data_IF_581542155064
#
_entry.id   IF_581542155064
#
_cell.length_a   1.000
_cell.length_b   1.000
_cell.length_c   1.000
_cell.angle_alpha   90.00
_cell.angle_beta   90.00
_cell.angle_gamma   90.00
#
_symmetry.space_group_name_H-M   'P 1'
#
loop_
_entity.id
_entity.type
_entity.pdbx_description
1 polymer ?
#
# COMPACT_ATOMS: atom_id res chain seq x y z
N UNK A 1 13.54 -0.52 24.56
CA UNK A 1 13.42 -0.35 23.51
C UNK A 1 12.72 0.79 22.95
N UNK A 2 12.77 1.74 22.57
CA UNK A 2 12.44 2.35 21.97
C UNK A 2 11.73 1.55 20.99
N UNK A 3 10.08 2.55 21.11
CA UNK A 3 9.17 2.33 20.00
C UNK A 3 9.76 3.37 19.27
N UNK A 4 10.16 2.76 17.86
CA UNK A 4 10.39 3.58 16.54
C UNK A 4 9.54 4.75 16.57
N UNK A 5 9.84 5.64 16.72
CA UNK A 5 8.30 6.51 16.38
C UNK A 5 8.62 6.95 15.02
N UNK A 6 7.92 6.55 14.23
CA UNK A 6 7.55 6.96 12.75
C UNK A 6 7.61 8.59 12.97
N UNK A 7 8.64 8.31 12.07
CA UNK A 7 9.72 9.86 12.28
C UNK A 7 8.71 10.50 10.90
N UNK A 8 7.58 9.83 9.72
CA UNK A 8 7.78 10.62 8.96
C UNK A 8 6.72 12.31 9.48
N UNK A 9 6.94 13.09 8.94
CA UNK A 9 6.48 14.11 9.34
C UNK A 9 5.13 14.40 8.51
N UNK A 10 4.32 14.81 9.60
CA UNK A 10 2.83 14.47 8.80
C UNK A 10 2.80 15.82 8.27
N UNK A 11 1.77 15.83 7.29
CA UNK A 11 2.07 16.98 6.56
C UNK A 11 1.25 18.12 6.92
N UNK A 12 1.45 19.28 6.77
CA UNK A 12 0.36 20.67 7.49
C UNK A 12 -0.85 20.32 7.20
N UNK A 13 -1.52 20.37 8.65
CA UNK A 13 -3.21 20.74 8.56
C UNK A 13 -3.73 19.48 8.41
N UNK A 14 -2.76 17.71 8.31
CA UNK A 14 -3.53 17.08 7.64
C UNK A 14 -3.19 15.68 8.48
N UNK A 15 -4.11 14.82 8.72
CA UNK A 15 -3.87 13.67 9.08
C UNK A 15 -4.08 12.69 7.72
N UNK A 16 -3.08 12.04 7.37
CA UNK A 16 -3.71 10.71 6.39
C UNK A 16 -4.26 9.85 7.21
N UNK A 17 -5.08 9.80 6.45
CA UNK A 17 -6.11 8.56 5.91
C UNK A 17 -5.37 7.08 6.09
N UNK A 18 -5.79 6.11 7.08
CA UNK A 18 -5.15 4.94 7.39
C UNK A 18 -4.91 4.17 5.90
N UNK A 19 -6.31 4.11 4.75
CA UNK A 19 -6.31 3.84 3.77
C UNK A 19 -5.60 4.19 3.18
N UNK A 20 -4.74 5.66 3.02
CA UNK A 20 -3.97 6.08 2.17
C UNK A 20 -2.34 5.41 3.08
N UNK A 21 -2.29 5.57 3.68
CA UNK A 21 -1.14 4.68 4.41
C UNK A 21 -1.04 3.51 4.14
N UNK A 22 -2.11 2.34 4.21
CA UNK A 22 -2.33 1.19 3.66
C UNK A 22 -1.64 1.06 2.08
N UNK A 23 -1.97 1.78 1.49
CA UNK A 23 -2.01 1.75 -0.39
C UNK A 23 -0.66 2.18 -0.31
N UNK A 24 0.09 3.20 0.33
CA UNK A 24 1.36 3.42 -0.20
C UNK A 24 2.17 1.96 0.72
N UNK A 25 2.24 1.83 1.45
CA UNK A 25 2.82 0.66 2.11
C UNK A 25 2.94 -0.62 1.40
N UNK A 26 1.46 -1.19 0.92
CA UNK A 26 1.43 -2.03 -0.02
C UNK A 26 1.89 -1.68 -1.33
N UNK A 27 1.80 -0.74 -2.19
CA UNK A 27 2.37 -0.36 -3.48
C UNK A 27 3.78 -0.38 -3.35
N UNK A 28 4.52 0.23 -2.41
CA UNK A 28 5.85 0.53 -2.04
C UNK A 28 5.97 -1.20 -2.03
N UNK A 29 6.08 -1.95 -1.18
CA UNK A 29 6.36 -3.32 -1.11
C UNK A 29 6.44 -3.95 -1.97
N UNK A 30 4.84 -3.84 -3.06
CA UNK A 30 4.81 -4.98 -4.38
C UNK A 30 6.19 -3.85 -5.32
N UNK A 31 6.39 -3.13 -5.37
CA UNK A 31 7.16 -2.07 -5.75
C UNK A 31 8.74 -2.29 -5.55
N UNK A 32 9.02 -2.86 -4.46
CA UNK A 32 10.18 -3.28 -4.08
C UNK A 32 10.41 -5.30 -3.84
N UNK A 33 9.33 -5.58 -3.96
CA UNK A 33 10.12 -6.82 -4.17
C UNK A 33 9.25 -7.47 -5.63
N UNK A 34 8.95 -6.99 -6.04
CA UNK A 34 8.12 -7.18 -7.66
C UNK A 34 6.93 -7.25 -8.31
N UNK A 35 6.39 -7.48 -9.26
CA UNK A 35 5.57 -6.95 -9.44
C UNK A 35 4.57 -8.13 -10.17
N UNK A 36 5.20 -9.41 -10.02
CA UNK A 36 4.70 -10.65 -10.50
C UNK A 36 4.22 -11.41 -9.26
N UNK A 37 4.06 -12.54 -9.44
CA UNK A 37 3.48 -13.17 -8.93
C UNK A 37 4.37 -13.77 -7.58
N UNK A 38 5.66 -13.96 -7.64
CA UNK A 38 6.12 -14.24 -6.97
C UNK A 38 6.54 -13.44 -5.49
N UNK A 39 7.04 -12.20 -6.51
CA UNK A 39 7.00 -10.14 -5.88
C UNK A 39 5.75 -10.27 -5.29
N UNK A 40 4.71 -10.33 -5.40
CA UNK A 40 3.43 -10.46 -4.60
C UNK A 40 3.38 -11.20 -3.66
N UNK A 41 3.58 -12.61 -3.57
CA UNK A 41 3.80 -13.28 -2.45
C UNK A 41 4.66 -12.93 -1.26
N UNK A 42 5.94 -11.89 -1.84
CA UNK A 42 7.08 -11.66 -0.81
C UNK A 42 6.68 -10.88 -0.73
N UNK A 43 6.26 -9.69 -0.89
CA UNK A 43 5.49 -8.59 -0.76
C UNK A 43 4.62 -8.56 0.60
N UNK A 44 3.65 -9.50 0.68
CA UNK A 44 2.18 -10.09 1.18
C UNK A 44 2.93 -10.56 2.67
N UNK A 45 4.48 -11.51 2.55
CA UNK A 45 5.10 -11.67 3.88
C UNK A 45 5.30 -10.68 4.55
N UNK A 46 6.08 -9.72 3.66
CA UNK A 46 6.88 -8.21 4.58
C UNK A 46 5.88 -7.80 5.43
N UNK A 47 4.79 -7.45 4.24
CA UNK A 47 3.59 -6.76 5.62
C UNK A 47 3.03 -7.44 6.07
N UNK A 48 3.12 -8.67 6.16
CA UNK A 48 2.30 -9.65 7.30
C UNK A 48 0.73 -9.73 6.75
N UNK A 49 0.45 -9.75 5.43
CA UNK A 49 -1.39 -10.18 5.35
C UNK A 49 -0.93 -11.23 4.07
N UNK A 50 -2.09 -11.59 4.11
CA UNK A 50 -2.68 -13.06 3.12
C UNK A 50 -2.00 -12.31 1.49
N UNK A 51 -1.86 -13.41 0.57
CA UNK A 51 -1.66 -13.05 -0.57
C UNK A 51 -3.39 -12.50 -0.76
N UNK A 52 -4.00 -13.30 -1.03
CA UNK A 52 -5.81 -13.45 -0.85
C UNK A 52 -5.59 -11.38 -0.84
N UNK A 53 -5.68 -11.33 0.47
CA UNK A 53 -5.46 -9.73 0.68
C UNK A 53 -5.25 -8.95 -0.15
N UNK A 54 -3.83 -9.07 -0.49
CA UNK A 54 -2.81 -8.14 -1.22
C UNK A 54 -3.26 -7.82 -2.47
N UNK A 55 -3.81 -9.13 -3.00
CA UNK A 55 -4.62 -9.35 -4.41
C UNK A 55 -5.72 -8.63 -4.82
N UNK A 56 -6.52 -8.41 -3.65
CA UNK A 56 -7.18 -7.63 -3.25
C UNK A 56 -7.25 -6.28 -3.26
N UNK A 57 -6.35 -5.86 -2.53
CA UNK A 57 -6.40 -4.86 -2.17
C UNK A 57 -5.95 -3.74 -3.81
N UNK A 58 -4.89 -4.54 -4.61
CA UNK A 58 -4.41 -4.37 -5.37
C UNK A 58 -5.59 -3.79 -7.08
N UNK A 59 -6.71 -4.72 -6.25
CA UNK A 59 -7.47 -4.71 -7.52
C UNK A 59 -8.39 -3.34 -7.72
N UNK A 60 -8.41 -2.99 -6.05
CA UNK A 60 -9.35 -1.95 -5.29
C UNK A 60 -8.02 -0.60 -5.70
N UNK A 61 -7.40 -0.26 -5.93
CA UNK A 61 -6.79 0.80 -6.33
C UNK A 61 -6.41 0.58 -7.65
N UNK A 62 -6.51 0.03 -8.83
CA UNK A 62 -6.37 -0.38 -9.88
C UNK A 62 -8.03 0.09 -10.52
N UNK A 63 -8.84 0.17 -9.69
CA UNK A 63 -10.58 0.22 -10.07
C UNK A 63 -10.24 1.59 -9.65
N UNK A 64 -10.12 2.36 -8.54
CA UNK A 64 -10.04 3.71 -7.89
C UNK A 64 -9.45 4.52 -8.97
N UNK A 65 -7.77 4.13 -9.58
CA UNK A 65 -7.24 4.74 -10.50
C UNK A 65 -7.89 5.10 -11.69
N UNK A 66 -8.29 3.92 -12.45
CA UNK A 66 -9.14 3.79 -13.52
C UNK A 66 -10.76 4.84 -13.24
N UNK A 67 -11.05 4.89 -12.06
CA UNK A 67 -12.22 5.91 -11.99
C UNK A 67 -11.97 7.14 -12.00
N UNK A 68 -10.96 7.64 -11.50
CA UNK A 68 -10.79 9.25 -11.23
C UNK A 68 -9.97 9.19 -12.85
N UNK A 69 -9.27 7.95 -13.77
CA UNK A 69 -8.98 8.57 -14.84
C UNK A 69 -10.30 9.32 -16.03
N UNK A 70 -11.33 8.41 -15.38
CA UNK A 70 -12.15 8.43 -16.39
C UNK A 70 -13.46 9.66 -15.94
N UNK A 71 -13.00 10.47 -14.71
CA UNK A 71 -13.87 11.36 -14.29
C UNK A 71 -13.10 12.44 -14.74
N UNK A 72 -12.34 12.30 -15.17
CA UNK A 72 -11.34 13.50 -15.66
C UNK A 72 -12.16 14.23 -16.83
#
# INVERSE_FOLDING_TARGET
>A
SSAPSPSAPLPPGGIIPLRDLERNAILDAVRRCGDDTPGKKAAAAALGIGVATLYRKLKEYEDEAAALSRTT
#
